data_IF_646898539740
#
_entry.id   IF_646898539740
#
_cell.length_a   1.000
_cell.length_b   1.000
_cell.length_c   1.000
_cell.angle_alpha   90.00
_cell.angle_beta   90.00
_cell.angle_gamma   90.00
#
_symmetry.space_group_name_H-M   'P 1'
#
loop_
_entity.id
_entity.type
_entity.pdbx_description
1 polymer ?
#
# COMPACT_ATOMS: atom_id res chain seq x y z
N UNK A 1 6.67 -6.06 22.75
CA UNK A 1 7.36 -5.38 21.81
C UNK A 1 8.87 -5.66 21.57
N UNK A 2 9.04 -5.44 23.05
CA UNK A 2 10.49 -5.74 22.68
C UNK A 2 11.26 -6.66 21.91
N UNK A 3 10.36 -7.93 22.34
CA UNK A 3 10.66 -9.33 21.79
C UNK A 3 10.92 -9.39 20.30
N UNK A 4 9.78 -8.29 19.76
CA UNK A 4 9.53 -7.96 18.19
C UNK A 4 10.74 -7.61 17.38
N UNK A 5 10.79 -6.33 18.27
CA UNK A 5 12.52 -5.48 18.27
C UNK A 5 13.71 -6.39 18.25
N UNK A 6 13.69 -7.33 19.01
CA UNK A 6 14.89 -8.50 18.69
C UNK A 6 14.81 -9.57 17.79
N UNK A 7 13.47 -9.43 17.45
CA UNK A 7 13.42 -10.94 16.16
C UNK A 7 13.28 -11.83 16.90
N UNK A 8 12.49 -12.00 18.53
CA UNK A 8 12.31 -13.25 19.24
C UNK A 8 11.00 -13.86 19.05
N UNK A 9 10.50 -13.09 18.52
CA UNK A 9 8.44 -13.03 18.26
C UNK A 9 8.39 -12.01 16.77
N UNK A 10 7.41 -12.67 16.08
CA UNK A 10 6.52 -11.82 15.41
C UNK A 10 5.70 -10.84 15.87
N UNK A 11 5.76 -9.71 15.20
CA UNK A 11 4.42 -8.80 15.86
C UNK A 11 2.94 -9.75 16.03
N UNK A 12 2.22 -10.67 14.85
CA UNK A 12 1.49 -11.45 14.97
C UNK A 12 1.64 -11.89 16.14
N UNK A 13 2.43 -12.96 16.82
CA UNK A 13 2.43 -13.58 18.07
C UNK A 13 2.56 -12.70 19.20
N UNK A 14 2.98 -11.58 19.36
CA UNK A 14 2.74 -10.69 20.40
C UNK A 14 1.38 -10.36 20.96
N UNK A 15 0.69 -9.96 19.44
CA UNK A 15 -0.61 -9.65 19.16
C UNK A 15 -1.94 -10.95 19.73
N UNK A 16 -1.40 -11.99 18.92
CA UNK A 16 -2.01 -13.56 19.62
C UNK A 16 -1.47 -13.92 20.94
N UNK A 17 -0.35 -13.50 21.68
CA UNK A 17 -0.43 -14.25 23.20
C UNK A 17 -0.95 -12.90 23.81
N UNK A 18 -0.94 -11.67 23.75
CA UNK A 18 -1.53 -11.16 24.54
C UNK A 18 -3.33 -11.26 24.45
N UNK A 19 -3.65 -11.38 23.27
CA UNK A 19 -5.17 -11.83 23.07
C UNK A 19 -5.17 -12.89 23.79
N UNK A 20 -4.54 -14.00 24.17
CA UNK A 20 -4.83 -15.31 24.86
C UNK A 20 -4.64 -15.15 25.93
N UNK A 21 -3.60 -14.24 26.74
CA UNK A 21 -3.33 -13.86 27.77
C UNK A 21 -4.51 -13.05 29.14
N UNK A 22 -5.50 -12.01 28.14
CA UNK A 22 -6.66 -11.50 28.66
C UNK A 22 -7.46 -12.11 27.64
N UNK A 23 -7.58 -13.08 27.71
CA UNK A 23 -9.04 -13.59 27.22
C UNK A 23 -10.42 -13.53 27.95
N UNK A 24 -11.42 -13.15 28.26
CA UNK A 24 -12.66 -12.65 28.99
C UNK A 24 -12.49 -11.03 29.20
N UNK A 25 -11.34 -10.05 29.17
CA UNK A 25 -11.91 -8.71 29.13
C UNK A 25 -12.42 -8.27 27.81
N UNK A 26 -12.72 -7.45 27.75
CA UNK A 26 -13.59 -6.90 27.13
C UNK A 26 -12.69 -5.83 26.29
N UNK A 27 -11.67 -5.36 26.99
CA UNK A 27 -10.28 -4.01 26.30
C UNK A 27 -9.62 -4.17 27.80
N UNK A 28 -8.44 -3.83 26.90
CA UNK A 28 -6.86 -3.71 27.52
C UNK A 28 -6.04 -2.53 27.44
N UNK A 29 -5.60 -1.96 27.86
CA UNK A 29 -4.05 -1.57 28.06
C UNK A 29 -2.89 -2.27 27.28
N UNK A 30 -2.45 -1.89 26.23
CA UNK A 30 -0.91 -2.24 26.07
C UNK A 30 0.06 -0.37 25.88
N UNK A 31 1.76 -0.91 26.18
CA UNK A 31 2.08 0.14 25.27
C UNK A 31 2.97 -0.46 24.09
N UNK A 32 2.92 0.24 22.90
CA UNK A 32 3.52 0.21 22.00
C UNK A 32 4.71 1.37 22.44
N UNK A 33 6.06 1.21 22.70
CA UNK A 33 6.92 1.48 23.14
C UNK A 33 6.69 2.75 24.19
N UNK A 34 6.61 4.12 24.06
CA UNK A 34 6.44 4.76 24.99
C UNK A 34 4.85 5.19 24.55
N UNK A 35 3.82 4.86 23.66
CA UNK A 35 2.36 5.06 23.22
C UNK A 35 1.47 3.95 23.94
N UNK A 36 1.18 4.84 24.89
CA UNK A 36 -0.37 3.88 25.48
C UNK A 36 -1.50 3.70 24.38
N UNK A 37 -1.76 2.40 24.61
CA UNK A 37 -2.81 1.73 23.13
C UNK A 37 -3.65 1.29 23.92
N UNK A 38 -5.16 1.61 23.62
CA UNK A 38 -6.16 0.60 23.87
C UNK A 38 -6.70 -0.63 22.80
N UNK A 39 -6.60 -1.77 23.46
CA UNK A 39 -7.02 -2.68 22.32
C UNK A 39 -8.18 -3.11 22.91
N UNK A 40 -9.58 -3.74 21.94
CA UNK A 40 -10.38 -3.88 22.46
C UNK A 40 -10.63 -5.20 21.68
N UNK A 41 -11.33 -6.17 22.57
CA UNK A 41 -11.27 -7.66 22.26
C UNK A 41 -12.84 -8.08 21.96
N UNK A 42 -13.94 -7.00 22.59
CA UNK A 42 -15.58 -7.23 22.20
C UNK A 42 -16.00 -6.68 20.79
N UNK A 43 -16.24 -7.67 20.10
CA UNK A 43 -17.35 -7.46 19.02
C UNK A 43 -18.17 -6.34 18.75
N UNK A 44 -19.06 -6.46 19.79
CA UNK A 44 -19.95 -5.21 20.28
C UNK A 44 -19.30 -3.81 20.08
N UNK A 45 -18.11 -3.66 21.29
CA UNK A 45 -17.18 -2.80 21.39
C UNK A 45 -16.67 -2.22 19.50
N UNK A 46 -16.40 -2.89 19.02
CA UNK A 46 -15.71 -3.37 17.69
C UNK A 46 -16.53 -2.14 17.06
N UNK A 47 -17.61 -2.51 16.73
CA UNK A 47 -18.98 -2.63 15.88
C UNK A 47 -19.52 -1.56 16.25
N UNK A 48 -19.58 -0.89 17.33
CA UNK A 48 -19.32 0.63 17.85
C UNK A 48 -18.26 1.72 17.13
N UNK A 49 -17.25 1.02 17.58
CA UNK A 49 -16.09 2.01 16.93
C UNK A 49 -15.67 2.11 15.68
N UNK A 50 -15.82 1.12 14.88
CA UNK A 50 -15.84 0.98 13.23
C UNK A 50 -16.98 1.54 12.32
N UNK A 51 -18.29 1.06 13.17
CA UNK A 51 -19.29 1.53 12.50
C UNK A 51 -20.12 2.40 13.27
N UNK A 52 -20.86 2.36 14.14
CA UNK A 52 -21.67 3.00 14.40
C UNK A 52 -21.66 4.91 14.90
N UNK A 53 -20.08 4.11 15.46
CA UNK A 53 -19.71 5.91 16.12
C UNK A 53 -18.20 6.15 15.18
N UNK A 54 -18.54 6.04 14.52
CA UNK A 54 -17.09 6.25 12.89
C UNK A 54 -16.63 7.18 12.83
N UNK A 55 -17.45 8.33 13.16
CA UNK A 55 -17.09 10.05 13.06
C UNK A 55 -16.32 10.53 14.07
N UNK A 56 -16.54 9.63 15.31
CA UNK A 56 -15.53 10.20 16.39
C UNK A 56 -13.96 9.51 16.32
N UNK A 57 -13.69 8.25 15.48
CA UNK A 57 -13.02 7.36 15.12
C UNK A 57 -11.95 7.76 13.44
N UNK A 58 -12.18 8.18 13.50
CA UNK A 58 -11.95 8.40 11.59
C UNK A 58 -10.60 7.80 11.02
N UNK A 59 -9.86 8.85 11.90
CA UNK A 59 -8.28 9.06 11.93
C UNK A 59 -7.36 8.07 12.24
N UNK A 60 -6.47 6.99 11.69
CA UNK A 60 -5.71 5.87 11.88
C UNK A 60 -4.28 7.05 12.32
N UNK A 61 -3.73 6.22 12.55
CA UNK A 61 -2.06 6.31 13.80
C UNK A 61 -1.39 6.13 12.63
N UNK A 62 -0.46 7.43 12.67
CA UNK A 62 0.91 7.43 11.51
C UNK A 62 1.66 8.74 12.50
N UNK A 63 3.19 7.63 12.26
CA UNK A 63 4.25 8.04 13.75
C UNK A 63 5.13 8.48 12.17
N UNK A 64 5.10 8.92 10.71
CA UNK A 64 5.85 10.00 9.91
C UNK A 64 5.00 11.09 9.58
N UNK A 65 5.56 12.51 9.89
CA UNK A 65 5.28 13.49 9.54
C UNK A 65 5.00 14.14 7.75
N UNK A 66 4.22 13.93 7.12
CA UNK A 66 4.05 14.69 6.07
C UNK A 66 5.23 15.43 5.49
N UNK A 67 6.16 15.63 6.05
CA UNK A 67 6.56 16.98 6.01
C UNK A 67 8.01 16.44 5.75
N UNK A 68 8.12 15.28 5.96
CA UNK A 68 9.28 14.56 6.41
C UNK A 68 9.27 13.49 5.17
N UNK A 69 8.11 12.85 4.67
CA UNK A 69 8.11 11.63 3.96
C UNK A 69 6.51 12.16 3.59
N UNK A 70 6.36 12.87 2.32
CA UNK A 70 4.91 13.11 1.24
C UNK A 70 4.58 11.74 0.75
N UNK A 71 5.19 10.90 0.60
CA UNK A 71 4.78 9.97 -0.43
C UNK A 71 4.29 9.19 0.29
N UNK A 72 5.01 8.54 1.88
CA UNK A 72 4.46 7.58 2.52
C UNK A 72 3.19 8.42 3.70
N UNK A 73 3.40 9.60 3.95
CA UNK A 73 2.19 9.95 4.95
C UNK A 73 0.69 10.57 3.70
N UNK A 74 1.31 10.55 2.64
CA UNK A 74 -0.28 10.86 1.16
C UNK A 74 -0.61 9.58 1.21
N UNK A 75 -0.27 8.66 1.64
CA UNK A 75 -1.48 7.37 1.08
C UNK A 75 -2.83 7.62 1.67
N UNK A 76 -3.19 6.37 1.29
CA UNK A 76 -4.97 6.58 1.94
C UNK A 76 -5.31 5.62 3.05
N UNK A 77 -3.92 5.30 3.43
CA UNK A 77 -4.33 4.65 5.23
C UNK A 77 -3.75 5.72 5.96
N UNK A 78 -3.12 6.42 5.90
CA UNK A 78 -2.58 7.81 6.75
C UNK A 78 -2.99 9.09 6.61
N UNK A 79 -4.06 9.69 5.82
CA UNK A 79 -5.00 10.63 5.61
C UNK A 79 -5.46 10.65 6.28
N UNK A 80 -5.78 11.60 6.81
CA UNK A 80 -6.89 12.70 7.94
C UNK A 80 -8.27 13.11 7.99
N UNK A 81 -9.48 13.10 8.78
CA UNK A 81 -10.10 13.75 8.42
C UNK A 81 -10.37 14.15 6.86
N UNK A 82 -11.33 15.45 6.52
CA UNK A 82 -11.66 15.65 5.34
C UNK A 82 -10.73 15.18 4.18
N UNK A 83 -9.21 15.09 4.49
CA UNK A 83 -8.47 14.66 2.81
C UNK A 83 -8.64 13.13 2.41
N UNK A 84 -9.11 12.27 4.05
CA UNK A 84 -8.80 11.18 3.65
C UNK A 84 -10.57 10.67 3.13
N UNK A 85 -11.46 11.53 3.38
CA UNK A 85 -12.71 11.54 3.48
C UNK A 85 -12.97 11.75 1.33
N UNK A 86 -12.41 12.94 1.21
CA UNK A 86 -12.17 13.70 -0.34
C UNK A 86 -11.87 12.17 -1.16
N UNK A 87 -10.53 11.87 -0.74
CA UNK A 87 -9.78 10.96 -1.49
C UNK A 87 -10.22 9.57 -1.44
N UNK A 88 -11.15 9.09 -0.53
CA UNK A 88 -11.85 8.15 -0.39
C UNK A 88 -12.61 7.25 -1.46
N UNK A 89 -13.75 8.54 -1.20
CA UNK A 89 -15.06 9.49 -2.00
C UNK A 89 -14.24 8.95 -3.49
N UNK A 90 -13.12 9.59 -4.09
CA UNK A 90 -12.73 9.56 -5.21
C UNK A 90 -11.93 8.35 -5.72
N UNK A 91 -11.48 7.82 -5.19
CA UNK A 91 -10.87 6.45 -5.48
C UNK A 91 -11.78 5.14 -5.19
N UNK A 92 -12.80 5.17 -4.45
CA UNK A 92 -14.17 4.29 -4.18
C UNK A 92 -14.62 3.76 -5.64
N UNK A 93 -15.15 4.38 -6.73
CA UNK A 93 -15.55 4.40 -7.73
C UNK A 93 -14.46 3.83 -8.76
N UNK A 94 -13.66 3.56 -8.88
CA UNK A 94 -12.59 2.71 -9.60
C UNK A 94 -12.95 1.22 -9.44
N UNK A 95 -13.18 0.96 -8.06
CA UNK A 95 -13.26 -0.49 -7.73
C UNK A 95 -14.32 -1.48 -7.69
N UNK A 96 -15.75 -0.41 -8.03
CA UNK A 96 -17.06 -0.95 -8.50
C UNK A 96 -16.35 -2.37 -9.43
N UNK A 97 -17.55 -3.11 -9.43
CA UNK A 97 -17.61 -4.24 -10.32
C UNK A 97 -17.29 -4.08 -11.76
N UNK A 98 -17.54 -3.12 -12.23
CA UNK A 98 -17.99 -2.90 -13.63
C UNK A 98 -16.53 -1.96 -14.04
N UNK A 99 -15.69 -1.32 -13.22
CA UNK A 99 -14.73 -1.20 -13.66
C UNK A 99 -13.34 -2.42 -12.91
N UNK A 100 -13.85 -3.19 -12.34
CA UNK A 100 -12.65 -4.22 -11.89
C UNK A 100 -13.12 -4.99 -12.74
N UNK A 101 -13.67 -5.49 -13.83
CA UNK A 101 -14.37 -6.26 -14.59
C UNK A 101 -13.59 -5.89 -15.98
N UNK A 102 -12.96 -4.95 -16.23
CA UNK A 102 -12.62 -4.01 -17.37
C UNK A 102 -10.88 -4.11 -16.57
N UNK A 103 -10.65 -4.19 -15.94
CA UNK A 103 -9.26 -4.32 -15.43
C UNK A 103 -8.78 -5.81 -15.56
N UNK A 104 -10.18 -6.83 -15.27
CA UNK A 104 -9.60 -8.41 -15.36
C UNK A 104 -8.70 -8.55 -16.48
N UNK A 105 -9.56 -8.08 -17.55
CA UNK A 105 -8.32 -8.39 -18.81
C UNK A 105 -6.75 -8.66 -18.89
N UNK A 106 -6.46 -7.20 -17.89
CA UNK A 106 -4.86 -7.03 -17.41
C UNK A 106 -4.64 -8.29 -16.55
N UNK A 107 -5.29 -8.53 -15.44
CA UNK A 107 -4.77 -9.72 -14.79
C UNK A 107 -4.78 -10.58 -15.06
N UNK A 108 -5.40 -11.34 -16.07
CA UNK A 108 -5.21 -12.86 -17.26
C UNK A 108 -4.16 -12.52 -17.73
N UNK A 109 -3.69 -11.71 -18.53
CA UNK A 109 -3.09 -11.41 -19.04
C UNK A 109 -1.34 -11.78 -18.26
N UNK A 110 -1.71 -10.78 -17.05
CA UNK A 110 -0.14 -11.32 -16.28
C UNK A 110 -0.28 -12.58 -15.79
N UNK A 111 -1.69 -13.50 -15.53
CA UNK A 111 -1.51 -15.18 -14.96
C UNK A 111 -1.12 -15.91 -16.55
N UNK A 112 -1.86 -15.55 -17.39
CA UNK A 112 -0.83 -16.25 -18.66
C UNK A 112 0.62 -16.03 -18.65
N UNK A 113 1.42 -15.04 -18.45
CA UNK A 113 2.40 -14.62 -18.47
C UNK A 113 3.74 -15.65 -17.21
N UNK A 114 2.97 -15.35 -16.37
CA UNK A 114 3.00 -16.49 -14.87
C UNK A 114 3.36 -17.84 -15.69
N UNK A 115 2.11 -18.46 -16.15
CA UNK A 115 1.69 -19.60 -16.67
C UNK A 115 3.01 -20.15 -17.88
N UNK A 116 2.93 -19.32 -18.84
CA UNK A 116 3.81 -19.31 -19.82
C UNK A 116 5.09 -19.30 -19.28
N UNK A 117 5.89 -18.85 -18.02
CA UNK A 117 7.25 -19.06 -17.85
C UNK A 117 7.42 -20.11 -16.93
N UNK A 118 6.09 -20.72 -16.10
CA UNK A 118 6.31 -21.82 -15.29
C UNK A 118 6.71 -22.85 -16.42
N UNK A 119 5.73 -23.24 -17.73
CA UNK A 119 5.74 -23.80 -18.50
C UNK A 119 7.34 -23.88 -18.74
N UNK A 120 8.31 -22.76 -19.14
CA UNK A 120 9.01 -22.77 -19.90
C UNK A 120 10.09 -22.92 -19.07
N UNK A 121 10.19 -22.55 -18.07
CA UNK A 121 11.13 -23.01 -17.05
C UNK A 121 10.76 -24.46 -16.27
N UNK A 122 10.01 -25.07 -16.52
CA UNK A 122 10.03 -26.56 -16.41
C UNK A 122 10.32 -27.32 -16.84
N UNK A 123 10.08 -27.11 -18.47
CA UNK A 123 10.86 -27.76 -19.81
C UNK A 123 12.04 -27.49 -19.77
N UNK A 124 12.72 -26.24 -19.59
CA UNK A 124 14.66 -26.18 -19.24
C UNK A 124 15.12 -27.25 -18.28
N UNK A 125 14.14 -27.51 -16.80
CA UNK A 125 14.71 -28.06 -15.86
C UNK A 125 15.03 -29.78 -16.41
N UNK A 126 14.28 -30.07 -16.91
CA UNK A 126 14.13 -31.51 -17.28
C UNK A 126 13.61 -32.54 -16.46
N UNK A 127 12.94 -32.44 -15.51
CA UNK A 127 13.38 -33.17 -14.41
C UNK A 127 11.81 -33.60 -14.21
N UNK A 128 11.67 -34.41 -13.37
CA UNK A 128 9.81 -34.98 -13.02
C UNK A 128 9.55 -33.91 -11.80
N UNK A 129 9.99 -33.59 -11.06
CA UNK A 129 10.14 -33.18 -9.80
C UNK A 129 10.77 -31.74 -9.85
N UNK A 130 9.50 -30.63 -9.65
CA UNK A 130 9.79 -29.06 -9.55
C UNK A 130 9.36 -28.81 -8.24
N UNK A 131 10.52 -27.65 -7.70
CA UNK A 131 10.54 -26.98 -5.88
C UNK A 131 10.18 -25.52 -7.32
N UNK A 132 9.44 -24.64 -6.39
CA UNK A 132 9.27 -23.20 -7.13
C UNK A 132 8.68 -22.47 -5.16
N UNK A 133 9.84 -21.27 -5.09
CA UNK A 133 9.80 -20.85 -4.57
C UNK A 133 8.40 -19.51 -4.33
N UNK A 134 7.29 -19.94 -3.82
CA UNK A 134 5.89 -19.72 -3.81
C UNK A 134 5.89 -18.15 -3.37
N UNK A 135 6.75 -17.51 -2.55
CA UNK A 135 6.36 -15.84 -2.19
C UNK A 135 7.84 -14.66 -3.45
N UNK A 136 8.32 -15.54 -3.80
CA UNK A 136 8.92 -14.83 -4.94
C UNK A 136 8.39 -15.26 -6.24
N UNK A 137 7.52 -15.93 -6.40
CA UNK A 137 6.66 -16.00 -7.75
C UNK A 137 5.42 -15.49 -7.18
N UNK A 138 4.89 -15.31 -6.26
CA UNK A 138 3.19 -14.48 -6.48
C UNK A 138 3.90 -12.81 -5.66
N UNK A 139 5.28 -12.87 -4.85
CA UNK A 139 5.65 -11.18 -5.33
C UNK A 139 5.56 -10.22 -6.51
N UNK A 140 6.31 -11.49 -7.20
CA UNK A 140 6.92 -11.02 -9.04
C UNK A 140 5.39 -10.75 -9.54
N UNK A 141 4.78 -11.67 -9.54
CA UNK A 141 3.25 -11.36 -10.19
C UNK A 141 2.39 -10.80 -9.78
N UNK A 142 2.15 -10.42 -8.32
CA UNK A 142 1.49 -9.16 -7.91
C UNK A 142 2.07 -8.13 -8.13
N UNK A 143 3.37 -7.80 -8.39
CA UNK A 143 3.80 -6.64 -8.80
C UNK A 143 3.58 -6.04 -10.25
N UNK A 144 3.45 -7.39 -11.01
CA UNK A 144 3.34 -7.17 -12.38
C UNK A 144 2.00 -7.01 -12.98
N UNK A 145 1.13 -7.42 -11.92
CA UNK A 145 -0.64 -7.03 -11.95
C UNK A 145 -0.39 -5.68 -11.42
N UNK A 146 -0.18 -4.90 -10.27
CA UNK A 146 -0.42 -3.83 -9.56
C UNK A 146 0.76 -2.77 -10.89
N UNK A 147 1.47 -2.79 -11.45
CA UNK A 147 2.00 -1.86 -12.48
C UNK A 147 1.60 -2.30 -13.74
N UNK A 148 0.73 -2.98 -13.99
CA UNK A 148 -0.05 -3.31 -15.26
C UNK A 148 -1.36 -2.69 -14.59
N UNK A 149 -2.45 -3.02 -13.40
CA UNK A 149 -3.67 -2.02 -13.15
C UNK A 149 -3.69 -1.27 -12.70
N UNK A 150 -2.57 -0.56 -11.80
CA UNK A 150 -2.47 1.07 -11.04
C UNK A 150 -1.63 1.75 -12.03
N UNK A 151 -0.43 1.05 -12.48
CA UNK A 151 0.52 2.43 -13.61
C UNK A 151 0.20 2.31 -14.55
N UNK A 152 -0.53 0.76 -14.89
CA UNK A 152 -0.35 1.10 -16.74
C UNK A 152 0.15 1.27 -17.37
N UNK A 153 1.60 0.29 -16.61
CA UNK A 153 2.95 0.12 -17.43
C UNK A 153 2.66 -1.63 -17.57
N UNK A 154 3.40 -2.38 -18.46
CA UNK A 154 3.84 -3.95 -18.49
C UNK A 154 5.16 -3.75 -18.13
N UNK A 155 5.42 -4.51 -17.25
CA UNK A 155 6.45 -5.16 -17.15
C UNK A 155 6.33 -6.95 -16.63
N UNK A 156 7.62 -7.57 -16.99
CA UNK A 156 7.29 -8.93 -16.95
C UNK A 156 8.36 -9.42 -15.62
N UNK A 157 8.70 -9.41 -14.35
CA UNK A 157 9.10 -9.67 -13.19
C UNK A 157 9.81 -10.85 -13.03
N UNK A 158 9.02 -11.78 -13.72
CA UNK A 158 9.37 -13.10 -13.58
C UNK A 158 10.78 -13.44 -14.95
N UNK A 159 10.44 -12.84 -15.99
CA UNK A 159 12.05 -13.03 -16.37
C UNK A 159 12.54 -11.87 -16.48
N UNK A 160 12.33 -10.88 -16.36
CA UNK A 160 13.22 -9.50 -15.98
C UNK A 160 13.46 -9.76 -14.54
N UNK A 161 14.27 -10.14 -13.48
CA UNK A 161 13.95 -10.36 -12.10
C UNK A 161 14.23 -8.64 -11.00
N UNK A 162 15.17 -8.33 -12.10
CA UNK A 162 15.99 -6.91 -11.68
C UNK A 162 15.60 -5.54 -12.28
N UNK A 163 13.97 -5.69 -12.70
CA UNK A 163 13.77 -5.07 -13.26
C UNK A 163 13.37 -3.35 -12.02
N UNK A 164 13.37 -2.41 -12.86
CA UNK A 164 13.40 -1.42 -11.94
C UNK A 164 12.14 -0.98 -10.96
N UNK A 165 11.15 -1.45 -11.32
CA UNK A 165 9.36 -0.88 -11.15
C UNK A 165 9.62 -2.51 -9.63
N UNK A 166 9.95 -3.78 -9.86
CA UNK A 166 9.65 -4.66 -8.70
C UNK A 166 11.10 -4.53 -8.22
N UNK A 167 12.30 -3.30 -7.93
CA UNK A 167 13.21 -2.96 -7.47
C UNK A 167 12.53 -2.06 -6.39
N UNK A 168 12.08 -0.94 -7.28
CA UNK A 168 10.97 0.06 -6.40
C UNK A 168 10.00 -0.47 -5.15
N UNK A 169 9.44 -1.29 -5.85
CA UNK A 169 8.37 -2.24 -5.24
C UNK A 169 8.99 -2.76 -3.83
N UNK A 170 9.68 -3.84 -4.01
CA UNK A 170 10.00 -4.27 -3.13
C UNK A 170 11.07 -3.01 -2.15
N UNK A 171 11.58 -2.32 -2.60
CA UNK A 171 12.14 -1.27 -1.58
C UNK A 171 10.86 -0.58 -0.95
N UNK A 172 9.70 -0.69 -1.54
CA UNK A 172 8.60 0.42 -1.27
C UNK A 172 8.22 -0.55 0.28
N UNK A 173 8.16 -2.23 0.01
CA UNK A 173 7.43 -3.12 0.40
C UNK A 173 8.70 -3.76 2.01
N UNK A 174 9.58 -3.34 1.51
CA UNK A 174 10.84 -3.64 2.62
C UNK A 174 10.47 -3.53 4.07
N UNK A 175 10.15 -3.79 5.61
CA UNK A 175 10.16 -3.40 6.62
C UNK A 175 11.35 -3.96 7.46
N UNK A 176 12.60 -4.15 7.05
CA UNK A 176 13.30 -5.31 7.75
C UNK A 176 14.65 -4.10 7.56
N UNK A 177 15.59 -4.93 8.69
CA UNK A 177 16.92 -4.04 9.17
C UNK A 177 16.86 -2.32 9.31
N UNK A 178 17.58 -1.51 8.68
CA UNK A 178 17.47 0.23 8.95
C UNK A 178 16.06 0.80 9.19
N UNK A 179 15.43 0.26 7.99
CA UNK A 179 14.04 0.63 8.32
C UNK A 179 13.45 0.27 9.36
N UNK A 180 13.38 -0.84 9.99
CA UNK A 180 13.02 -1.10 11.20
C UNK A 180 12.86 0.01 12.81
N UNK A 181 14.43 0.36 12.42
CA UNK A 181 15.29 1.36 13.33
C UNK A 181 14.74 2.90 13.04
N UNK A 182 14.53 3.42 11.89
CA UNK A 182 14.10 4.26 11.39
C UNK A 182 12.20 4.44 11.99
N UNK A 183 11.51 3.75 11.84
CA UNK A 183 10.28 2.94 12.36
C UNK A 183 10.15 3.18 13.54
N UNK A 184 11.30 2.66 14.23
CA UNK A 184 11.45 2.16 16.19
C UNK A 184 11.55 4.09 16.40
N UNK A 185 13.03 4.46 15.85
CA UNK A 185 13.31 6.28 16.19
C UNK A 185 11.94 7.17 15.72
N UNK A 186 11.03 6.97 15.43
CA UNK A 186 9.84 7.49 14.96
C UNK A 186 8.80 6.92 15.84
N UNK A 187 8.64 6.12 16.61
CA UNK A 187 7.80 5.25 18.02
C UNK A 187 8.67 5.80 19.05
N UNK A 188 9.73 5.79 19.45
CA UNK A 188 10.35 6.63 20.63
C UNK A 188 10.75 7.80 20.68
N UNK A 189 11.13 8.38 19.81
CA UNK A 189 11.73 10.51 19.75
C UNK A 189 11.06 10.52 18.37
N UNK A 190 9.93 11.00 18.20
CA UNK A 190 9.13 11.53 16.96
C UNK A 190 10.17 12.72 16.63
N UNK A 191 10.69 13.45 17.51
CA UNK A 191 10.84 15.22 17.51
C UNK A 191 12.46 14.77 17.39
N UNK A 192 13.23 14.04 17.59
CA UNK A 192 14.67 13.85 17.17
C UNK A 192 14.65 13.40 15.58
N UNK A 193 13.70 12.14 15.10
CA UNK A 193 13.72 11.74 13.93
C UNK A 193 13.02 13.37 12.84
N UNK A 194 11.95 14.00 13.21
CA UNK A 194 11.29 15.12 12.47
C UNK A 194 12.90 16.09 12.64
N UNK A 195 13.41 16.10 13.27
CA UNK A 195 14.70 17.00 13.57
C UNK A 195 15.57 16.80 12.24
N UNK A 196 16.42 15.51 12.30
CA UNK A 196 16.62 15.29 11.50
C UNK A 196 16.10 14.56 10.11
N UNK A 197 15.22 14.79 10.07
CA UNK A 197 14.29 14.73 8.74
C UNK A 197 14.62 13.36 7.95
N UNK A 198 14.79 12.23 8.58
CA UNK A 198 15.27 10.81 7.82
C UNK A 198 13.79 10.42 7.77
N UNK A 199 13.37 10.32 6.21
CA UNK A 199 12.44 9.66 5.55
C UNK A 199 12.13 8.41 5.93
N UNK A 200 11.45 7.67 5.45
CA UNK A 200 10.67 5.96 5.93
C UNK A 200 11.07 5.57 4.34
N UNK A 201 10.97 6.22 3.21
CA UNK A 201 10.91 5.88 2.01
C UNK A 201 11.69 6.73 1.76
N UNK A 202 13.12 5.70 0.95
CA UNK A 202 14.19 6.26 -0.21
C UNK A 202 13.20 7.05 -0.95
N UNK A 203 14.18 8.54 -1.06
CA UNK A 203 14.44 9.14 -1.92
C UNK A 203 14.11 8.73 -3.08
N UNK A 204 15.43 7.82 -3.97
CA UNK A 204 15.26 7.10 -5.12
C UNK A 204 14.31 6.60 -5.49
N UNK A 205 13.43 5.82 -4.46
CA UNK A 205 12.33 5.12 -4.65
C UNK A 205 10.60 5.80 -4.98
N UNK A 206 11.02 7.34 -3.85
CA UNK A 206 9.99 8.37 -4.21
C UNK A 206 9.90 9.36 -5.35
N UNK A 207 11.41 9.55 -5.90
CA UNK A 207 11.54 10.13 -7.04
C UNK A 207 11.32 9.35 -8.49
N UNK A 208 11.45 7.78 -8.27
CA UNK A 208 11.09 7.05 -9.22
C UNK A 208 9.19 7.06 -9.46
N UNK A 209 8.53 7.07 -8.18
CA UNK A 209 6.92 6.96 -8.65
C UNK A 209 6.18 7.93 -8.87
N UNK A 210 6.74 8.97 -8.28
CA UNK A 210 6.76 10.76 -8.69
C UNK A 210 6.77 10.53 -10.57
N UNK A 211 8.29 10.57 -11.23
CA UNK A 211 8.58 10.39 -12.25
C UNK A 211 7.33 9.63 -13.45
N UNK A 212 7.37 7.97 -13.18
CA UNK A 212 6.43 7.46 -13.54
C UNK A 212 5.10 7.94 -13.49
N UNK A 213 5.01 7.88 -12.42
CA UNK A 213 3.05 8.48 -12.57
C UNK A 213 3.10 9.85 -13.54
N UNK A 214 3.86 10.96 -13.22
CA UNK A 214 4.11 12.26 -14.18
C UNK A 214 4.21 11.49 -15.12
N UNK A 215 5.34 11.06 -16.20
CA UNK A 215 5.47 10.55 -17.16
C UNK A 215 4.18 9.68 -17.91
N UNK A 216 3.85 8.93 -17.62
CA UNK A 216 2.55 8.14 -17.82
C UNK A 216 1.42 9.14 -17.52
N UNK A 217 0.74 9.87 -16.90
CA UNK A 217 0.04 10.73 -17.14
C UNK A 217 0.16 11.81 -18.48
N UNK A 218 1.16 12.28 -18.63
CA UNK A 218 1.88 13.01 -20.02
C UNK A 218 1.92 12.62 -20.94
N UNK A 219 1.94 11.58 -21.07
CA UNK A 219 2.12 10.61 -22.46
C UNK A 219 0.36 10.39 -22.92
N UNK A 220 -0.19 10.07 -21.67
CA UNK A 220 -1.65 9.71 -22.43
C UNK A 220 -2.23 10.60 -22.56
N UNK A 221 -2.03 11.71 -22.13
CA UNK A 221 -2.71 13.11 -22.43
C UNK A 221 -2.58 13.88 -24.31
N UNK A 222 -1.06 13.62 -24.20
CA UNK A 222 -0.65 14.07 -25.44
C UNK A 222 -1.18 12.74 -26.52
N UNK A 223 -0.69 11.76 -26.62
CA UNK A 223 -0.97 10.66 -27.35
C UNK A 223 -2.63 9.96 -27.39
N UNK A 224 -3.13 10.96 -26.52
CA UNK A 224 -5.03 10.11 -26.21
C UNK A 224 -5.03 8.76 -25.91
N UNK A 225 -4.43 8.09 -25.10
CA UNK A 225 -4.24 6.31 -24.59
C UNK A 225 -5.41 6.17 -23.80
N UNK A 226 -6.77 5.80 -23.95
CA UNK A 226 -7.33 4.98 -22.92
C UNK A 226 -6.46 3.21 -23.00
N UNK A 227 -6.94 3.27 -21.86
CA UNK A 227 -6.31 2.10 -20.48
C UNK A 227 -7.16 1.52 -19.78
N UNK A 228 -8.27 0.54 -19.70
CA UNK A 228 -9.08 0.55 -18.30
C UNK A 228 -8.14 0.20 -17.45
N UNK A 229 -7.06 1.04 -16.56
CA UNK A 229 -6.54 1.02 -15.32
C UNK A 229 -6.52 2.52 -14.42
N UNK A 230 -6.08 2.27 -13.36
CA UNK A 230 -6.39 3.01 -12.19
C UNK A 230 -6.17 4.20 -12.85
N UNK A 231 -4.60 4.93 -13.39
CA UNK A 231 -4.73 6.13 -13.59
C UNK A 231 -5.46 7.08 -14.95
N UNK A 232 -5.87 6.07 -15.40
CA UNK A 232 -7.22 6.57 -16.36
C UNK A 232 -8.30 6.92 -15.82
N UNK A 233 -8.95 6.03 -14.72
CA UNK A 233 -9.98 6.17 -14.28
C UNK A 233 -9.94 7.43 -13.00
N UNK A 234 -8.54 7.80 -12.25
CA UNK A 234 -8.59 8.49 -11.96
C UNK A 234 -8.59 10.00 -12.44
N UNK A 235 -7.96 10.19 -13.82
CA UNK A 235 -8.22 11.01 -14.89
C UNK A 235 -9.88 11.20 -15.57
N UNK A 236 -10.65 10.39 -15.73
CA UNK A 236 -12.13 10.64 -15.32
C UNK A 236 -12.55 10.84 -14.35
N UNK A 237 -12.22 10.73 -13.01
CA UNK A 237 -12.61 11.24 -11.80
C UNK A 237 -12.66 13.03 -11.24
N UNK A 238 -11.13 13.16 -12.18
CA UNK A 238 -10.74 14.51 -12.30
C UNK A 238 -11.40 15.67 -12.96
N UNK A 239 -11.74 14.64 -14.11
CA UNK A 239 -12.72 15.85 -15.16
C UNK A 239 -14.00 16.15 -14.54
N UNK A 240 -14.80 14.91 -14.27
CA UNK A 240 -16.20 14.91 -13.55
C UNK A 240 -15.85 15.75 -12.48
N UNK A 241 -14.76 15.83 -11.58
CA UNK A 241 -14.90 17.47 -10.37
C UNK A 241 -14.48 18.14 -10.59
N UNK A 242 -14.18 18.38 -12.36
CA UNK A 242 -13.76 19.62 -12.75
C UNK A 242 -14.71 20.20 -13.00
N UNK A 243 -15.62 19.77 -13.99
CA UNK A 243 -16.79 19.87 -14.03
C UNK A 243 -18.31 20.12 -12.98
N UNK A 244 -18.20 19.31 -12.25
CA UNK A 244 -19.15 19.41 -10.73
C UNK A 244 -18.67 20.54 -10.27
N UNK A 245 -16.95 21.12 -9.86
CA UNK A 245 -16.36 22.38 -9.25
C UNK A 245 -16.85 23.72 -9.95
N UNK A 246 -17.41 23.75 -11.22
CA UNK A 246 -18.24 25.11 -11.54
C UNK A 246 -19.42 24.93 -10.74
N UNK A 247 -19.37 24.13 -10.09
CA UNK A 247 -20.87 24.63 -9.06
C UNK A 247 -20.61 24.10 -7.75
N UNK A 248 -19.39 24.14 -7.01
CA UNK A 248 -18.76 24.47 -5.82
C UNK A 248 -18.34 23.26 -4.78
N UNK A 249 -16.81 23.14 -4.30
CA UNK A 249 -16.10 22.14 -3.78
C UNK A 249 -15.17 21.88 -4.28
N UNK A 250 -14.17 23.31 -3.22
CA UNK A 250 -12.95 23.00 -3.00
C UNK A 250 -11.75 21.73 -3.03
N UNK A 251 -11.00 21.99 -4.28
CA UNK A 251 -10.71 20.70 -4.53
C UNK A 251 -8.81 19.96 -3.43
N UNK A 252 -8.48 18.97 -3.26
CA UNK A 252 -7.38 17.83 -3.03
C UNK A 252 -7.06 18.02 -4.34
N UNK A 253 -5.94 18.73 -4.75
CA UNK A 253 -4.67 18.57 -5.58
C UNK A 253 -3.67 17.19 -5.63
N UNK A 254 -4.18 16.19 -6.53
CA UNK A 254 -3.26 15.40 -6.82
C UNK A 254 -1.70 15.52 -6.94
#
# INVERSE_FOLDING_TARGET
MVQVVLKRASFADVILRMYREHKGHRVMGMFQMTLPITVVNDPELLKRIVVKDFDHFVDHYSIIPPEVDPLFAGNLFFLKGQRWRDMRATLSPAFTSSKMKNMFLLLSKCGQQMGDFLEETFEKQGKDVHSIEMKDLFTRFTNDVIASTAFGVTVDSLKNPNNEFYLAGKELTNFNGLRSLVFMGYTVCSRLMKFLRVPFTPPEVSKFIHSLVNDTLRTREREGIVRPDMIHLLMEARKETVSDGVNGGKIAKL
#
